data_IF_355851234713
#
_entry.id   IF_355851234713
#
_cell.length_a   1.000
_cell.length_b   1.000
_cell.length_c   1.000
_cell.angle_alpha   90.00
_cell.angle_beta   90.00
_cell.angle_gamma   90.00
#
_symmetry.space_group_name_H-M   'P 1'
#
loop_
_entity.id
_entity.type
_entity.pdbx_description
1 polymer ?
#
# COMPACT_ATOMS: atom_id res chain seq x y z
N UNK A 1 23.99 -19.30 4.54
CA UNK A 1 22.98 -20.24 5.80
C UNK A 1 22.86 -19.33 6.62
N UNK A 2 21.56 -18.68 6.76
CA UNK A 2 21.19 -17.84 8.28
C UNK A 2 21.05 -18.82 9.49
N UNK A 3 21.73 -18.55 10.30
CA UNK A 3 21.03 -19.62 11.61
C UNK A 3 19.88 -19.34 12.50
N UNK A 4 19.64 -20.20 12.91
CA UNK A 4 18.05 -20.17 13.64
C UNK A 4 17.98 -19.04 14.63
N UNK A 5 19.55 -18.54 15.11
CA UNK A 5 19.28 -17.36 16.03
C UNK A 5 19.38 -16.04 15.28
N UNK A 6 19.51 -16.31 13.95
CA UNK A 6 19.14 -15.30 13.08
C UNK A 6 17.70 -14.58 12.91
N UNK A 7 17.31 -15.66 12.56
CA UNK A 7 15.68 -16.10 12.42
C UNK A 7 14.63 -15.56 13.40
N UNK A 8 15.57 -16.03 14.74
CA UNK A 8 14.28 -15.56 15.76
C UNK A 8 14.80 -14.18 16.42
N UNK A 9 16.10 -13.98 16.05
CA UNK A 9 16.08 -12.01 15.99
C UNK A 9 15.17 -11.42 15.29
N UNK A 10 15.47 -11.66 14.42
CA UNK A 10 14.42 -10.94 12.75
C UNK A 10 13.32 -11.21 13.19
N UNK A 11 12.50 -12.29 13.55
CA UNK A 11 11.45 -12.31 14.28
C UNK A 11 11.28 -11.38 16.13
N UNK A 12 11.99 -11.46 16.24
CA UNK A 12 11.77 -10.90 17.49
C UNK A 12 11.73 -8.94 17.09
N UNK A 13 12.55 -8.98 16.13
CA UNK A 13 12.62 -7.39 15.82
C UNK A 13 10.84 -7.24 15.11
N UNK A 14 10.76 -7.88 14.17
CA UNK A 14 9.59 -7.85 13.74
C UNK A 14 8.41 -8.10 15.14
N UNK A 15 8.55 -8.25 16.08
CA UNK A 15 7.20 -8.09 17.42
C UNK A 15 7.24 -7.01 17.78
N UNK A 16 8.27 -6.17 17.83
CA UNK A 16 8.85 -4.94 18.60
C UNK A 16 8.82 -3.59 17.48
N UNK A 17 7.72 -3.67 16.58
CA UNK A 17 7.32 -2.83 15.98
C UNK A 17 5.68 -2.46 16.96
N UNK A 18 5.41 -1.25 17.24
CA UNK A 18 4.74 -0.80 18.12
C UNK A 18 3.50 -0.47 16.99
N UNK A 19 2.20 -1.33 17.26
CA UNK A 19 1.06 -1.42 16.63
C UNK A 19 0.31 -0.14 16.73
N UNK A 20 -0.36 0.50 15.86
CA UNK A 20 -0.77 1.82 16.03
C UNK A 20 -2.86 0.90 16.50
N UNK A 21 -2.75 1.26 17.62
CA UNK A 21 -4.02 0.66 18.34
C UNK A 21 -4.76 1.72 18.46
N UNK A 22 -5.10 2.85 18.06
CA UNK A 22 -5.61 4.34 17.98
C UNK A 22 -5.78 4.99 16.71
N UNK A 23 -7.35 5.16 16.34
CA UNK A 23 -7.50 5.90 15.12
C UNK A 23 -7.06 7.03 15.02
N UNK A 24 -7.09 7.68 16.25
CA UNK A 24 -6.25 9.35 16.73
C UNK A 24 -5.02 9.76 16.39
N UNK A 25 -4.10 8.23 16.23
CA UNK A 25 -2.45 8.33 15.80
C UNK A 25 -2.64 9.36 14.62
N UNK A 26 -1.60 10.12 14.51
CA UNK A 26 -1.28 11.22 13.52
C UNK A 26 -1.37 10.59 11.75
N UNK A 27 -0.77 9.36 11.82
CA UNK A 27 -0.41 8.63 10.91
C UNK A 27 -2.21 7.97 10.30
N UNK A 28 -2.59 7.53 10.62
CA UNK A 28 -3.99 7.21 10.66
C UNK A 28 -4.86 8.60 9.92
N UNK A 29 -4.76 9.75 11.00
CA UNK A 29 -5.54 10.58 10.13
C UNK A 29 -5.03 11.10 8.78
N UNK A 30 -3.72 11.10 8.82
CA UNK A 30 -3.01 11.76 7.51
C UNK A 30 -3.57 10.79 6.42
N UNK A 31 -3.47 9.51 6.90
CA UNK A 31 -4.60 8.34 5.69
C UNK A 31 -5.79 8.96 5.55
N UNK A 32 -6.36 9.08 6.42
CA UNK A 32 -7.89 8.91 6.18
C UNK A 32 -8.15 10.33 5.52
N UNK A 33 -7.20 11.45 5.33
CA UNK A 33 -6.92 12.86 4.56
C UNK A 33 -6.90 12.52 3.04
N UNK A 34 -5.81 11.48 2.94
CA UNK A 34 -5.77 11.23 1.69
C UNK A 34 -7.48 10.55 0.99
N UNK A 35 -7.70 9.74 1.55
CA UNK A 35 -8.65 8.70 1.09
C UNK A 35 -9.68 9.85 0.82
N UNK A 36 -10.11 11.20 1.54
CA UNK A 36 -11.28 11.77 1.61
C UNK A 36 -11.37 12.91 0.75
N UNK A 37 -9.59 13.37 0.78
CA UNK A 37 -9.52 14.55 -0.05
C UNK A 37 -8.89 14.37 -1.31
N UNK A 38 -9.34 15.08 -2.29
CA UNK A 38 -8.35 15.36 -3.37
C UNK A 38 -6.89 15.90 -3.29
N UNK A 39 -7.04 17.34 -2.84
CA UNK A 39 -6.36 18.32 -2.37
C UNK A 39 -5.13 17.83 -1.97
N UNK A 40 -5.72 16.79 -0.98
CA UNK A 40 -4.61 16.33 -0.03
C UNK A 40 -3.61 15.47 -0.84
N UNK A 41 -4.17 14.68 -1.96
CA UNK A 41 -3.82 13.81 -2.63
C UNK A 41 -3.06 14.52 -3.81
N UNK A 42 -3.22 15.54 -4.21
CA UNK A 42 -2.37 16.24 -5.08
C UNK A 42 -1.11 17.30 -4.45
N UNK A 43 -1.37 17.51 -3.17
CA UNK A 43 -0.35 18.19 -2.24
C UNK A 43 0.79 17.49 -1.91
N UNK A 44 0.09 16.00 -1.61
CA UNK A 44 1.58 14.99 -1.49
C UNK A 44 1.40 14.34 -2.31
N UNK A 45 1.22 14.45 -3.75
CA UNK A 45 1.48 13.28 -4.98
C UNK A 45 1.44 11.65 -4.47
N UNK A 46 0.45 11.60 -3.38
CA UNK A 46 -0.15 10.40 -2.81
C UNK A 46 -1.34 9.79 -3.16
N UNK A 47 -1.70 8.45 -3.87
CA UNK A 47 -2.87 8.30 -3.74
C UNK A 47 -2.76 6.78 -2.77
N UNK A 48 -3.97 6.43 -2.46
CA UNK A 48 -4.25 5.25 -1.36
C UNK A 48 -5.08 4.33 -2.25
N UNK A 49 -3.98 2.78 -2.15
CA UNK A 49 -4.67 1.15 -2.70
C UNK A 49 -4.82 0.57 -1.47
N UNK A 50 -6.02 0.01 -1.96
CA UNK A 50 -6.92 -0.85 -0.65
C UNK A 50 -6.89 -2.70 -1.16
N UNK A 51 -6.00 -3.25 -0.66
CA UNK A 51 -5.74 -4.77 -1.05
C UNK A 51 -4.62 -5.01 -1.54
N UNK A 52 -4.16 -6.40 -1.48
CA UNK A 52 -2.95 -6.93 -2.40
C UNK A 52 -2.99 -6.76 -3.42
N UNK A 53 -4.14 -7.42 -4.27
CA UNK A 53 -3.99 -7.62 -5.47
C UNK A 53 -4.09 -6.28 -6.35
N UNK A 54 -4.37 -5.24 -5.63
CA UNK A 54 -4.48 -4.06 -6.00
C UNK A 54 -3.56 -3.30 -6.02
N UNK A 55 -2.48 -3.49 -5.06
CA UNK A 55 -1.22 -2.89 -4.66
C UNK A 55 -0.30 -3.57 -5.41
N UNK A 56 -0.20 -5.29 -5.96
CA UNK A 56 0.20 -5.79 -6.72
C UNK A 56 0.50 -5.59 -8.53
N UNK A 57 -1.10 -5.13 -8.64
CA UNK A 57 -1.04 -4.27 -9.49
C UNK A 57 -0.56 -3.14 -9.91
N UNK A 58 0.12 -1.96 -9.23
CA UNK A 58 0.35 -0.93 -9.16
C UNK A 58 2.22 -1.31 -9.21
N UNK A 59 2.59 -1.94 -8.30
CA UNK A 59 3.61 -2.37 -8.82
C UNK A 59 4.56 -2.82 -9.64
N UNK A 60 3.33 -3.70 -10.56
CA UNK A 60 3.51 -4.52 -11.97
C UNK A 60 3.48 -3.20 -12.99
N UNK A 61 3.04 -2.17 -12.81
CA UNK A 61 3.05 -1.15 -13.81
C UNK A 61 4.11 0.36 -13.09
N UNK A 62 5.13 -0.13 -12.45
CA UNK A 62 5.87 0.17 -11.79
C UNK A 62 5.64 1.98 -10.88
N UNK A 63 4.51 1.72 -10.36
CA UNK A 63 4.06 2.62 -9.43
C UNK A 63 5.35 2.28 -7.79
N UNK A 64 5.54 3.56 -7.26
CA UNK A 64 6.27 3.07 -6.20
C UNK A 64 5.28 3.07 -4.56
N UNK A 65 5.58 2.23 -3.73
CA UNK A 65 4.32 2.67 -2.67
C UNK A 65 5.57 3.42 -1.83
N UNK A 66 4.89 3.88 -0.64
CA UNK A 66 5.34 4.83 -0.30
C UNK A 66 5.15 4.28 1.59
N UNK A 67 4.10 3.90 1.38
CA UNK A 67 3.92 3.36 3.05
C UNK A 67 2.31 2.45 3.29
N UNK A 68 2.79 1.23 3.65
CA UNK A 68 2.08 -0.08 3.40
C UNK A 68 1.76 -0.08 5.19
N UNK A 69 0.10 -0.14 5.44
CA UNK A 69 -0.20 -0.40 6.56
C UNK A 69 -0.95 -1.71 6.44
N UNK A 70 -0.59 -2.20 7.63
CA UNK A 70 -0.48 -3.81 7.65
C UNK A 70 -1.53 -4.56 9.12
N UNK A 71 -2.41 -4.89 8.65
CA UNK A 71 -3.08 -5.52 9.95
C UNK A 71 -3.22 -7.26 9.75
N UNK A 72 -2.06 -7.73 10.61
CA UNK A 72 -1.35 -8.97 10.52
C UNK A 72 -2.77 -10.21 10.59
N UNK A 73 -3.49 -9.59 11.54
CA UNK A 73 -4.43 -10.41 12.07
C UNK A 73 -5.36 -11.16 11.13
N UNK A 74 -5.47 -9.99 10.15
CA UNK A 74 -6.31 -10.26 9.01
C UNK A 74 -5.60 -10.71 7.80
N UNK A 75 -3.91 -10.37 7.43
CA UNK A 75 -3.00 -11.24 7.10
C UNK A 75 -2.97 -12.55 7.34
N UNK A 76 -3.65 -13.33 6.63
CA UNK A 76 -3.80 -15.15 7.47
C UNK A 76 -2.28 -15.49 7.12
N UNK A 77 -1.94 -15.46 6.03
CA UNK A 77 -0.74 -15.85 5.57
C UNK A 77 0.74 -15.36 5.65
N UNK A 78 1.71 -16.09 6.06
CA UNK A 78 2.97 -15.40 6.39
C UNK A 78 3.38 -15.19 5.02
N UNK A 79 3.32 -16.31 4.15
CA UNK A 79 4.17 -16.24 2.71
C UNK A 79 3.65 -15.12 1.86
N UNK A 80 2.54 -15.16 2.64
CA UNK A 80 1.73 -13.48 1.36
C UNK A 80 2.34 -12.35 2.00
N UNK A 81 2.75 -12.30 3.40
CA UNK A 81 3.44 -11.07 4.09
C UNK A 81 4.71 -10.73 3.09
N UNK A 82 5.56 -11.71 3.38
CA UNK A 82 6.90 -11.66 3.46
C UNK A 82 7.20 -11.84 1.57
N UNK A 83 5.91 -12.09 0.96
CA UNK A 83 6.42 -12.01 -0.52
C UNK A 83 6.20 -10.03 -1.15
N UNK A 84 5.08 -9.69 -0.50
CA UNK A 84 4.66 -8.58 -0.41
C UNK A 84 5.82 -7.40 -0.37
N UNK A 85 6.31 -7.20 1.00
CA UNK A 85 7.50 -6.79 1.71
C UNK A 85 8.96 -6.88 0.98
N UNK A 86 9.13 -7.77 0.05
CA UNK A 86 10.40 -8.46 -0.50
C UNK A 86 9.81 -7.31 -2.07
N UNK A 87 8.64 -7.66 -2.59
CA UNK A 87 8.74 -6.29 -3.39
C UNK A 87 8.41 -5.18 -3.25
N UNK A 88 8.54 -4.58 -1.57
CA UNK A 88 8.76 -3.22 -1.87
C UNK A 88 9.84 -2.46 -0.60
N UNK A 89 10.96 -3.17 -0.88
CA UNK A 89 11.66 -3.10 0.11
C UNK A 89 12.30 -1.29 0.28
N UNK A 90 11.79 -0.50 -0.02
CA UNK A 90 11.89 1.00 0.59
C UNK A 90 10.83 1.28 0.72
N UNK A 91 9.48 0.59 1.44
CA UNK A 91 8.37 1.09 1.32
C UNK A 91 8.02 1.28 2.85
N UNK A 92 7.31 2.26 3.95
CA UNK A 92 7.49 1.99 4.85
C UNK A 92 6.51 1.24 5.64
N UNK A 93 6.63 0.31 6.71
CA UNK A 93 5.63 -0.74 6.94
C UNK A 93 5.48 -0.20 8.53
N UNK A 94 3.69 0.05 8.70
CA UNK A 94 3.14 0.32 9.75
C UNK A 94 2.05 -0.77 10.22
N UNK A 95 2.46 -1.19 11.22
CA UNK A 95 1.28 -2.17 11.84
C UNK A 95 0.31 -1.60 12.61
N UNK A 96 -0.72 -2.18 12.36
CA UNK A 96 -2.16 -1.55 12.84
C UNK A 96 -3.07 -2.72 13.04
N UNK A 97 -4.02 -2.48 14.35
CA UNK A 97 -4.83 -3.33 14.96
C UNK A 97 -5.86 -3.46 14.06
N UNK A 98 -6.99 -4.31 14.44
CA UNK A 98 -8.17 -4.88 13.48
C UNK A 98 -8.71 -3.52 13.45
N UNK A 99 -9.39 -3.06 15.07
CA UNK A 99 -10.03 -1.91 14.75
C UNK A 99 -9.43 -0.69 13.78
N UNK A 100 -8.44 -0.09 14.02
CA UNK A 100 -7.82 0.40 13.28
C UNK A 100 -8.16 0.41 11.87
N UNK A 101 -7.05 -1.34 11.33
CA UNK A 101 -7.93 -1.37 10.21
C UNK A 101 -9.42 -1.45 9.75
N UNK A 102 -10.05 -1.65 10.42
CA UNK A 102 -11.43 -1.33 9.91
C UNK A 102 -12.29 0.21 9.61
N UNK A 103 -11.36 1.05 10.15
CA UNK A 103 -11.20 2.53 10.06
C UNK A 103 -10.70 2.86 8.69
N UNK A 104 -9.61 2.48 8.50
CA UNK A 104 -8.70 2.63 7.18
C UNK A 104 -9.28 2.26 6.02
N UNK A 105 -9.75 1.11 6.15
CA UNK A 105 -10.72 0.37 4.83
C UNK A 105 -11.80 0.63 4.55
N UNK A 106 -11.55 1.07 3.21
CA UNK A 106 -13.25 1.19 2.79
C UNK A 106 -14.12 0.25 2.32
N UNK A 107 -13.83 -0.66 1.90
CA UNK A 107 -14.26 -1.91 1.55
C UNK A 107 -15.03 -3.01 3.13
N UNK A 108 -14.24 -2.66 3.64
CA UNK A 108 -14.36 -3.43 4.96
C UNK A 108 -13.88 -5.41 4.74
N UNK A 109 -13.20 -5.24 5.70
CA UNK A 109 -13.02 -6.77 5.83
C UNK A 109 -11.65 -7.28 4.90
N UNK A 110 -11.14 -6.61 4.13
CA UNK A 110 -10.44 -7.11 3.03
C UNK A 110 -8.97 -7.64 3.76
N UNK A 111 -8.37 -7.82 2.88
CA UNK A 111 -6.90 -8.65 2.69
C UNK A 111 -6.15 -8.21 3.93
N UNK A 112 -6.22 -7.12 4.89
CA UNK A 112 -5.29 -6.23 5.70
C UNK A 112 -4.50 -5.84 5.29
N UNK A 113 -4.26 -5.47 3.85
CA UNK A 113 -3.31 -4.15 3.42
C UNK A 113 -3.88 -3.04 3.23
N UNK A 114 -3.42 -1.87 3.31
CA UNK A 114 -3.69 -0.35 2.53
C UNK A 114 -2.42 0.08 2.52
N UNK A 115 -1.86 0.69 1.09
CA UNK A 115 -1.15 1.56 0.79
C UNK A 115 -0.85 2.69 0.14
N UNK A 116 -0.02 3.42 0.41
CA UNK A 116 0.06 4.52 -0.17
C UNK A 116 0.98 5.02 -1.09
N UNK A 117 0.70 4.81 -2.77
CA UNK A 117 1.50 5.02 -3.53
C UNK A 117 1.62 6.66 -4.30
N UNK A 118 2.87 6.59 -4.67
CA UNK A 118 3.63 7.74 -5.66
C UNK A 118 2.66 7.77 -6.60
N UNK A 119 2.07 9.19 -6.61
CA UNK A 119 1.59 9.71 -7.96
C UNK A 119 2.76 9.45 -9.09
N UNK A 120 2.62 9.46 -10.59
CA UNK A 120 2.95 9.56 -11.89
C UNK A 120 2.95 10.75 -12.68
N UNK A 121 3.53 11.72 -13.29
CA UNK A 121 3.40 12.43 -14.06
C UNK A 121 2.54 11.88 -15.32
N UNK A 122 1.24 12.31 -15.39
CA UNK A 122 0.62 11.84 -16.65
C UNK A 122 0.28 12.84 -17.37
N UNK A 123 1.07 13.41 -18.82
CA UNK A 123 0.70 14.40 -19.27
C UNK A 123 0.00 13.77 -20.41
N UNK A 124 -0.67 14.23 -21.69
CA UNK A 124 -1.36 13.92 -22.87
C UNK A 124 0.12 13.19 -23.89
N UNK A 125 1.26 13.93 -23.55
CA UNK A 125 1.87 13.35 -24.56
C UNK A 125 2.64 12.09 -24.49
N UNK A 126 2.15 11.76 -22.94
CA UNK A 126 2.71 10.53 -22.37
C UNK A 126 2.13 9.27 -22.77
N UNK A 127 0.49 9.77 -23.84
CA UNK A 127 -0.52 8.53 -23.98
C UNK A 127 0.35 7.71 -25.35
N UNK A 128 0.08 6.84 -24.78
CA UNK A 128 1.00 5.20 -25.40
C UNK A 128 0.42 5.35 -27.27
N UNK A 129 1.25 5.70 -28.07
CA UNK A 129 1.08 5.21 -29.27
C UNK A 129 -0.29 4.29 -30.16
N UNK A 130 -0.67 4.60 -30.59
CA UNK A 130 -1.71 3.55 -31.52
C UNK A 130 -1.39 2.34 -31.86
N UNK A 131 -1.49 1.29 -32.20
CA UNK A 131 -1.15 0.24 -32.43
C UNK A 131 -1.43 -0.05 -33.95
N UNK A 132 -0.72 0.01 -34.69
CA UNK A 132 -0.34 -0.39 -36.14
C UNK A 132 -1.35 -0.78 -36.45
N UNK A 133 -2.37 0.11 -37.62
CA UNK A 133 -3.88 -1.23 -37.93
C UNK A 133 -4.91 -1.08 -37.10
N UNK A 134 -4.91 0.39 -36.19
CA UNK A 134 -6.45 0.15 -34.95
C UNK A 134 -6.21 1.66 -35.31
N UNK A 135 -7.50 2.30 -34.97
CA UNK A 135 -7.49 3.71 -34.33
C UNK A 135 -7.50 4.13 -33.03
N UNK A 136 -6.92 4.85 -32.55
CA UNK A 136 -6.74 5.13 -31.03
C UNK A 136 -8.10 5.41 -30.23
N UNK A 137 -8.72 4.71 -29.40
CA UNK A 137 -9.88 5.18 -28.41
C UNK A 137 -9.38 5.83 -27.10
N UNK A 138 -9.52 6.47 -26.88
CA UNK A 138 -9.21 7.21 -25.74
C UNK A 138 -10.45 7.69 -24.44
N UNK A 139 -10.81 7.36 -23.38
CA UNK A 139 -11.58 7.42 -22.46
C UNK A 139 -11.26 8.26 -21.11
N UNK A 140 -12.36 9.20 -21.33
CA UNK A 140 -11.57 10.17 -20.19
C UNK A 140 -12.87 10.10 -18.73
N UNK A 141 -12.79 9.48 -17.94
CA UNK A 141 -13.51 9.33 -17.03
C UNK A 141 -13.66 10.70 -15.65
#
# INVERSE_FOLDING_TARGET
MYGFQELLTFVLIMQTQDTITSAQNPKIKALLQLQQKSACRREQDLFVVEGRRELMHCLSKGYQADTLFICTEILKAEQEYDNLIAAMPSCKCIYVSPNVYDRIAYRGGTEGVVATIRMKEHGLDTLPAPTEGHAPLYVVL
#
